data_IF_693767304191
#
_entry.id   IF_693767304191
#
_cell.length_a   1.000
_cell.length_b   1.000
_cell.length_c   1.000
_cell.angle_alpha   90.00
_cell.angle_beta   90.00
_cell.angle_gamma   90.00
#
_symmetry.space_group_name_H-M   'P 1'
#
loop_
_entity.id
_entity.type
_entity.pdbx_description
1 polymer ?
#
# COMPACT_ATOMS: atom_id res chain seq x y z
N UNK A 1 16.69 -1.83 -33.94
CA UNK A 1 15.45 -1.50 -32.37
C UNK A 1 16.30 -1.88 -30.85
N UNK A 2 17.60 -1.75 -30.95
CA UNK A 2 18.70 -2.00 -29.71
C UNK A 2 18.77 -0.67 -28.52
N UNK A 3 18.28 0.86 -28.95
CA UNK A 3 18.17 2.14 -28.12
C UNK A 3 16.93 1.93 -27.00
N UNK A 4 15.99 0.36 -27.06
CA UNK A 4 14.76 1.02 -25.78
C UNK A 4 15.60 -0.09 -24.80
N UNK A 5 16.34 -0.98 -24.81
CA UNK A 5 16.76 -1.99 -23.67
C UNK A 5 17.65 -1.11 -22.94
N UNK A 6 18.11 -0.16 -22.80
CA UNK A 6 19.35 0.40 -22.35
C UNK A 6 18.16 1.65 -21.52
N UNK A 7 17.45 1.97 -22.00
CA UNK A 7 16.70 3.49 -21.69
C UNK A 7 15.57 2.61 -20.28
N UNK A 8 15.28 1.24 -20.19
CA UNK A 8 14.20 0.32 -19.51
C UNK A 8 14.93 0.09 -18.17
N UNK A 9 16.54 0.13 -18.25
CA UNK A 9 17.44 -0.29 -16.99
C UNK A 9 17.79 0.90 -16.12
N UNK A 10 18.00 2.11 -17.00
CA UNK A 10 18.19 3.51 -15.85
C UNK A 10 16.48 3.91 -15.65
N UNK A 11 15.02 3.63 -16.08
CA UNK A 11 13.88 3.96 -15.34
C UNK A 11 13.80 3.18 -14.65
N UNK A 12 13.79 1.63 -14.42
CA UNK A 12 13.69 0.98 -13.34
C UNK A 12 14.75 1.46 -11.89
N UNK A 13 15.96 1.93 -12.11
CA UNK A 13 17.33 2.51 -11.22
C UNK A 13 16.55 3.47 -10.75
N UNK A 14 15.96 4.57 -11.16
CA UNK A 14 15.18 6.05 -11.32
C UNK A 14 13.69 5.01 -10.26
N UNK A 15 12.88 4.63 -10.23
CA UNK A 15 11.96 4.37 -9.93
C UNK A 15 12.17 3.79 -8.52
N UNK A 16 13.45 2.32 -8.53
CA UNK A 16 13.92 1.79 -7.43
C UNK A 16 14.35 2.99 -6.30
N UNK A 17 15.45 4.36 -6.80
CA UNK A 17 15.58 5.07 -5.81
C UNK A 17 14.37 6.25 -5.29
N UNK A 18 13.64 6.35 -6.34
CA UNK A 18 12.68 7.48 -6.02
C UNK A 18 11.61 6.75 -4.56
N UNK A 19 11.54 5.54 -5.06
CA UNK A 19 10.77 4.87 -4.01
C UNK A 19 11.47 4.84 -2.92
N UNK A 20 12.90 4.29 -2.61
CA UNK A 20 13.30 4.38 -1.73
C UNK A 20 13.37 5.64 -0.86
N UNK A 21 13.43 6.64 -1.52
CA UNK A 21 13.98 8.28 -0.81
C UNK A 21 11.91 8.35 -0.16
N UNK A 22 11.30 7.99 -1.19
CA UNK A 22 9.69 8.03 -0.66
C UNK A 22 9.44 7.11 0.79
N UNK A 23 9.99 6.15 0.86
CA UNK A 23 9.88 4.99 2.31
C UNK A 23 10.39 5.79 2.99
N UNK A 24 11.95 6.20 3.23
CA UNK A 24 12.88 6.39 3.98
C UNK A 24 12.35 8.19 4.27
N UNK A 25 11.56 8.96 3.62
CA UNK A 25 10.97 9.99 3.75
C UNK A 25 9.17 9.66 4.80
N UNK A 26 9.22 8.58 4.58
CA UNK A 26 7.51 8.03 5.52
C UNK A 26 7.74 7.56 6.52
N UNK A 27 9.46 6.82 6.43
CA UNK A 27 9.61 6.41 8.20
C UNK A 27 9.94 7.47 9.08
N UNK A 28 10.57 8.20 8.17
CA UNK A 28 11.16 9.59 9.11
C UNK A 28 9.76 9.92 9.90
N UNK A 29 8.61 10.40 9.55
CA UNK A 29 7.63 11.08 9.37
C UNK A 29 7.31 10.40 10.21
N UNK A 30 7.07 9.19 9.86
CA UNK A 30 6.22 8.07 11.34
C UNK A 30 7.06 7.80 12.43
N UNK A 31 8.55 8.17 12.63
CA UNK A 31 9.07 8.11 13.64
C UNK A 31 8.73 9.72 14.60
N UNK A 32 8.60 10.76 13.78
CA UNK A 32 8.37 12.08 14.07
C UNK A 32 6.99 11.61 15.03
N UNK A 33 6.18 11.18 13.84
CA UNK A 33 4.69 11.26 14.75
C UNK A 33 4.15 10.33 15.69
N UNK A 34 4.96 9.03 15.76
CA UNK A 34 5.13 8.37 17.35
C UNK A 34 5.77 9.05 18.41
N UNK A 35 6.73 9.34 18.25
CA UNK A 35 7.95 10.07 19.12
C UNK A 35 6.95 10.86 19.93
N UNK A 36 6.33 12.46 19.05
CA UNK A 36 5.19 13.09 19.21
C UNK A 36 4.13 12.33 20.44
N UNK A 37 3.85 11.26 20.26
CA UNK A 37 2.81 10.30 21.11
C UNK A 37 3.11 9.47 21.77
N UNK A 38 4.73 9.57 22.14
CA UNK A 38 5.00 8.37 22.53
C UNK A 38 5.76 8.69 23.79
N UNK A 39 6.68 10.22 23.64
CA UNK A 39 7.68 10.95 24.70
C UNK A 39 7.08 11.35 25.43
N UNK A 40 6.77 11.50 26.77
CA UNK A 40 5.85 11.99 27.76
C UNK A 40 6.70 13.91 27.83
N UNK A 41 7.49 14.05 27.97
CA UNK A 41 7.82 15.23 28.27
C UNK A 41 7.49 16.33 26.87
N UNK A 42 7.58 15.39 25.51
CA UNK A 42 6.89 16.42 24.50
C UNK A 42 5.12 16.88 24.78
N UNK A 43 4.22 15.20 24.89
CA UNK A 43 2.88 15.08 25.75
C UNK A 43 2.86 16.07 26.82
N UNK A 44 3.52 16.47 27.73
CA UNK A 44 3.47 17.17 28.77
C UNK A 44 3.36 18.67 28.47
N UNK A 45 4.25 18.99 27.70
CA UNK A 45 4.22 20.20 26.89
C UNK A 45 3.50 20.69 25.70
N UNK A 46 2.69 19.62 25.61
CA UNK A 46 1.71 19.66 24.28
C UNK A 46 0.35 19.25 24.83
N UNK A 47 0.18 19.43 25.95
CA UNK A 47 -1.08 19.53 26.59
C UNK A 47 -1.27 20.46 28.16
N UNK A 48 0.19 20.91 27.93
CA UNK A 48 -0.17 22.34 29.34
C UNK A 48 -0.83 23.24 28.39
N UNK A 49 -1.73 24.41 29.35
CA UNK A 49 -2.64 25.59 29.31
C UNK A 49 -2.73 25.33 27.43
N UNK A 50 -4.13 24.78 27.09
CA UNK A 50 -5.15 25.72 25.63
C UNK A 50 -4.73 24.53 24.67
N UNK A 51 -4.03 23.59 24.68
CA UNK A 51 -3.58 22.85 23.31
C UNK A 51 -5.24 22.28 22.92
N UNK A 52 -4.77 22.62 21.50
CA UNK A 52 -6.41 22.06 20.82
C UNK A 52 -6.27 21.06 20.44
N UNK A 53 -7.51 20.08 20.63
CA UNK A 53 -7.98 18.69 20.10
C UNK A 53 -7.39 18.68 18.46
N UNK A 54 -7.06 19.42 17.70
CA UNK A 54 -6.64 19.74 16.21
C UNK A 54 -5.00 19.20 16.60
N UNK A 55 -4.28 19.34 17.79
CA UNK A 55 -2.79 18.94 17.64
C UNK A 55 -2.98 17.41 17.67
N UNK A 56 -3.39 16.83 18.63
CA UNK A 56 -3.83 15.15 18.36
C UNK A 56 -4.28 14.93 17.51
N UNK A 57 -5.78 15.06 17.00
CA UNK A 57 -6.02 14.74 15.22
C UNK A 57 -4.26 14.99 13.81
N UNK A 58 -3.93 15.73 13.88
CA UNK A 58 -2.66 16.45 13.52
C UNK A 58 -2.00 15.13 13.35
N UNK A 59 -1.61 14.98 14.39
CA UNK A 59 -0.33 13.55 15.05
C UNK A 59 -0.66 12.31 14.62
N UNK A 60 -2.41 11.66 14.83
CA UNK A 60 -2.77 10.72 14.16
C UNK A 60 -2.79 11.04 12.61
N UNK A 61 -2.99 11.82 11.85
CA UNK A 61 -2.91 11.71 10.20
C UNK A 61 -1.57 12.16 10.01
N UNK A 62 -0.68 12.40 10.55
CA UNK A 62 1.26 12.78 10.28
C UNK A 62 1.45 10.86 10.76
N UNK A 63 0.76 9.74 11.71
CA UNK A 63 1.20 8.82 12.20
C UNK A 63 0.88 8.09 10.57
N UNK A 64 -0.89 7.97 10.08
CA UNK A 64 -1.39 7.56 9.07
C UNK A 64 -0.86 7.99 7.77
N UNK A 65 -0.66 9.15 7.59
CA UNK A 65 -0.04 8.98 6.16
C UNK A 65 1.39 8.57 6.11
N UNK A 66 2.41 8.84 7.19
CA UNK A 66 3.67 8.56 7.32
C UNK A 66 3.54 6.78 6.99
N UNK A 67 2.57 6.00 8.28
CA UNK A 67 2.76 4.84 7.50
C UNK A 67 1.75 4.28 6.55
N UNK A 68 0.80 5.26 5.68
CA UNK A 68 0.58 4.74 4.71
C UNK A 68 2.27 5.23 3.60
N UNK A 69 2.60 6.16 3.53
CA UNK A 69 4.17 6.28 2.41
C UNK A 69 4.95 5.36 2.66
N UNK A 70 5.19 4.81 4.53
CA UNK A 70 6.30 3.74 4.31
C UNK A 70 5.52 2.21 4.04
N UNK A 71 4.50 1.85 3.81
CA UNK A 71 4.30 0.78 3.67
C UNK A 71 3.98 0.68 1.63
N UNK A 72 3.36 1.78 1.09
CA UNK A 72 3.62 2.11 -0.58
C UNK A 72 5.27 1.85 -0.90
N UNK A 73 6.21 2.91 -0.13
CA UNK A 73 7.45 2.91 -0.56
C UNK A 73 8.22 1.50 -0.06
N UNK A 74 7.97 0.40 0.52
CA UNK A 74 8.26 -0.91 0.92
C UNK A 74 7.78 -2.08 -0.28
N UNK A 75 6.53 -1.67 -0.32
CA UNK A 75 6.30 -2.77 -1.53
C UNK A 75 6.33 -1.67 -2.48
N UNK A 76 6.59 -0.84 -3.17
CA UNK A 76 7.03 -0.04 -4.19
C UNK A 76 9.04 -0.84 -4.53
N UNK A 77 9.84 -0.80 -3.85
CA UNK A 77 10.61 -1.32 -3.89
C UNK A 77 10.80 -2.34 -3.37
N UNK A 78 10.32 -3.63 -2.79
CA UNK A 78 10.07 -5.31 -3.23
C UNK A 78 9.71 -5.56 -4.76
N UNK A 79 8.56 -4.65 -4.94
CA UNK A 79 8.19 -4.85 -6.12
C UNK A 79 9.09 -4.94 -7.94
N UNK A 80 10.08 -3.66 -7.67
CA UNK A 80 11.02 -3.17 -8.43
C UNK A 80 11.64 -4.16 -8.27
N UNK A 81 12.50 -4.77 -7.56
CA UNK A 81 13.39 -5.98 -7.79
C UNK A 81 12.78 -7.02 -7.95
N UNK A 82 11.57 -7.34 -7.68
CA UNK A 82 11.08 -9.17 -8.38
C UNK A 82 10.45 -8.78 -9.86
N UNK A 83 11.53 -8.36 -10.67
CA UNK A 83 11.63 -8.59 -12.16
C UNK A 83 11.73 -9.67 -12.75
N UNK A 84 10.16 -10.28 -12.43
CA UNK A 84 10.06 -11.68 -13.30
C UNK A 84 8.20 -11.87 -13.37
N UNK A 85 8.32 -12.20 -15.00
CA UNK A 85 6.59 -12.37 -15.12
C UNK A 85 5.64 -12.96 -14.80
N UNK A 86 5.58 -13.16 -13.19
CA UNK A 86 4.63 -13.92 -12.37
C UNK A 86 4.13 -12.62 -11.22
N UNK A 87 4.10 -11.31 -11.58
CA UNK A 87 3.41 -10.26 -10.23
C UNK A 87 2.39 -10.84 -10.20
N UNK A 88 1.54 -10.65 -11.24
CA UNK A 88 0.19 -11.00 -10.46
C UNK A 88 -0.14 -12.74 -9.90
N UNK A 89 0.64 -13.60 -10.28
CA UNK A 89 0.60 -14.76 -9.64
C UNK A 89 1.02 -14.84 -7.98
N UNK A 90 1.75 -14.06 -7.50
CA UNK A 90 2.55 -13.73 -6.43
C UNK A 90 1.62 -12.74 -5.31
N UNK A 91 1.24 -11.70 -6.13
CA UNK A 91 -0.17 -11.11 -5.57
C UNK A 91 -1.10 -12.13 -4.80
N UNK A 92 -1.88 -12.84 -5.56
CA UNK A 92 -2.50 -13.43 -5.80
C UNK A 92 -3.13 -14.89 -4.76
N UNK A 93 -1.53 -15.28 -4.54
CA UNK A 93 -0.60 -16.12 -3.53
C UNK A 93 -0.58 -15.67 -2.41
N UNK A 94 -0.43 -14.48 -1.85
CA UNK A 94 -0.30 -13.69 -1.17
C UNK A 94 -1.57 -13.61 0.06
N UNK A 95 -2.57 -12.85 -1.26
CA UNK A 95 -3.80 -12.77 -0.69
C UNK A 95 -4.43 -14.07 -0.27
N UNK A 96 -4.69 -15.35 -1.31
CA UNK A 96 -5.12 -16.20 -0.51
C UNK A 96 -4.16 -16.89 0.64
N UNK A 97 -3.18 -16.64 0.94
CA UNK A 97 -2.12 -17.02 2.53
C UNK A 97 -3.01 -16.28 3.35
N UNK A 98 -3.28 -15.13 3.06
CA UNK A 98 -3.68 -14.00 4.11
C UNK A 98 -5.09 -14.68 4.97
N UNK A 99 -5.57 -14.74 3.64
CA UNK A 99 -7.37 -15.26 3.68
C UNK A 99 -7.36 -16.92 4.45
N UNK A 100 -6.46 -17.43 4.02
CA UNK A 100 -6.49 -18.44 5.23
C UNK A 100 -5.74 -18.62 6.49
N UNK A 101 -4.86 -17.98 6.44
CA UNK A 101 -4.78 -17.60 7.73
C UNK A 101 -5.76 -16.69 8.57
N UNK A 102 -6.29 -16.23 8.30
CA UNK A 102 -7.70 -15.33 8.77
C UNK A 102 -8.44 -16.58 9.35
N UNK A 103 -8.82 -17.41 8.44
CA UNK A 103 -9.97 -18.21 8.82
C UNK A 103 -9.08 -19.42 9.69
N UNK A 104 -8.52 -19.61 10.02
CA UNK A 104 -7.16 -20.56 10.69
C UNK A 104 -7.36 -20.23 12.30
N UNK A 105 -7.17 -19.23 12.69
CA UNK A 105 -7.15 -18.46 13.88
C UNK A 105 -8.51 -17.79 14.76
N UNK A 106 -9.91 -18.66 13.62
CA UNK A 106 -11.06 -17.83 14.39
C UNK A 106 -12.21 -19.16 14.70
N UNK A 107 -12.13 -18.96 15.63
CA UNK A 107 -13.16 -20.40 16.84
C UNK A 107 -14.23 -19.48 17.43
N UNK A 108 -13.71 -18.03 18.27
CA UNK A 108 -14.83 -17.73 18.86
C UNK A 108 -14.95 -16.08 19.01
N UNK A 109 -14.29 -15.38 18.28
CA UNK A 109 -14.66 -13.74 17.02
C UNK A 109 -14.57 -13.40 16.17
N UNK A 110 -15.36 -13.17 15.55
CA UNK A 110 -15.37 -12.34 14.17
C UNK A 110 -14.60 -11.55 13.52
N UNK A 111 -13.58 -12.25 12.78
CA UNK A 111 -12.37 -11.40 12.23
C UNK A 111 -12.57 -10.77 11.24
N UNK A 112 -13.02 -9.21 11.47
CA UNK A 112 -13.98 -8.34 10.47
C UNK A 112 -13.30 -8.42 8.81
N UNK A 113 -11.97 -8.62 8.42
CA UNK A 113 -11.40 -9.21 7.90
C UNK A 113 -12.06 -9.87 6.45
N UNK A 114 -12.36 -11.29 7.19
CA UNK A 114 -12.69 -12.60 6.49
C UNK A 114 -13.95 -12.34 6.57
N UNK A 115 -15.39 -11.43 6.85
CA UNK A 115 -16.37 -11.14 6.56
C UNK A 115 -16.15 -10.31 5.27
N UNK A 116 -15.19 -9.24 5.30
CA UNK A 116 -15.28 -8.06 4.46
C UNK A 116 -15.06 -9.52 2.64
N UNK A 117 -13.95 -9.94 3.04
CA UNK A 117 -13.99 -11.17 2.11
C UNK A 117 -15.14 -11.29 1.46
N UNK A 118 -16.03 -12.13 2.13
CA UNK A 118 -16.81 -12.80 1.90
C UNK A 118 -17.94 -11.72 1.49
N UNK A 119 -17.88 -10.48 1.92
CA UNK A 119 -18.83 -9.84 1.05
C UNK A 119 -18.66 -9.57 -0.05
N UNK A 120 -17.48 -8.96 -0.12
CA UNK A 120 -17.08 -7.87 -1.51
C UNK A 120 -17.29 -9.54 -2.33
N UNK A 121 -16.05 -10.88 -2.17
CA UNK A 121 -16.31 -11.62 -3.34
C UNK A 121 -17.49 -12.21 -3.50
N UNK A 122 -18.39 -11.95 -2.74
CA UNK A 122 -19.95 -13.14 -2.57
C UNK A 122 -19.62 -14.31 -2.15
N UNK A 123 -18.55 -14.59 -1.83
CA UNK A 123 -17.99 -16.56 -1.88
C UNK A 123 -18.12 -16.51 0.07
N UNK A 124 -17.73 -17.80 0.71
CA UNK A 124 -17.70 -18.05 2.04
C UNK A 124 -16.61 -19.62 2.10
N UNK A 125 -15.67 -19.36 3.21
CA UNK A 125 -14.61 -20.55 3.39
C UNK A 125 -13.52 -20.79 2.34
N UNK A 126 -13.39 -22.22 2.92
CA UNK A 126 -12.86 -22.83 2.16
C UNK A 126 -13.00 -24.42 2.03
N UNK A 127 -12.50 -24.68 1.40
CA UNK A 127 -13.08 -26.34 0.94
C UNK A 127 -13.38 -27.30 1.72
N UNK A 128 -11.91 -27.12 3.12
CA UNK A 128 -11.77 -27.45 4.05
C UNK A 128 -12.64 -27.08 5.60
N UNK A 129 -13.23 -26.21 5.61
CA UNK A 129 -13.70 -25.48 6.76
C UNK A 129 -14.31 -23.77 6.55
N UNK A 130 -15.66 -24.34 6.81
CA UNK A 130 -17.11 -23.13 6.88
C UNK A 130 -17.11 -23.16 7.99
N UNK A 131 -16.67 -21.36 8.69
CA UNK A 131 -17.26 -20.76 9.70
C UNK A 131 -18.10 -20.98 9.76
N UNK A 132 -18.86 -20.59 11.29
CA UNK A 132 -19.95 -20.77 11.52
C UNK A 132 -20.98 -19.68 11.09
N UNK A 133 -19.89 -17.92 10.75
CA UNK A 133 -20.74 -16.47 9.82
C UNK A 133 -21.56 -17.28 8.97
N UNK A 134 -21.19 -18.45 7.92
CA UNK A 134 -21.88 -18.99 7.09
C UNK A 134 -23.18 -19.85 7.02
N UNK A 135 -23.93 -19.88 8.11
CA UNK A 135 -24.79 -21.07 8.38
C UNK A 135 -25.77 -20.82 7.36
N UNK A 136 -26.22 -19.56 7.07
CA UNK A 136 -27.15 -18.96 5.68
C UNK A 136 -26.98 -19.19 4.75
N UNK A 137 -25.08 -19.57 3.90
CA UNK A 137 -24.53 -19.77 2.78
C UNK A 137 -25.28 -20.67 1.75
N UNK A 138 -26.53 -20.78 1.29
CA UNK A 138 -26.70 -21.37 0.22
C UNK A 138 -25.59 -22.65 -0.53
N UNK A 139 -25.55 -24.01 -0.19
CA UNK A 139 -24.45 -25.27 -0.83
C UNK A 139 -24.16 -24.68 -2.02
N UNK A 140 -24.91 -24.00 -2.84
CA UNK A 140 -24.22 -23.56 -4.09
C UNK A 140 -23.00 -22.40 -4.49
N UNK A 141 -22.84 -21.85 -3.18
CA UNK A 141 -21.54 -20.62 -2.99
C UNK A 141 -20.34 -21.25 -2.78
N UNK A 142 -20.19 -20.08 -4.11
CA UNK A 142 -18.61 -20.18 -4.30
C UNK A 142 -17.18 -20.01 -3.48
N UNK A 143 -16.67 -20.77 -3.05
CA UNK A 143 -15.30 -21.21 -2.68
C UNK A 143 -14.79 -19.75 -2.71
N UNK A 144 -14.09 -19.34 -1.79
CA UNK A 144 -13.28 -17.78 -1.73
C UNK A 144 -11.83 -17.83 -2.53
N UNK A 145 -11.45 -18.81 -2.34
CA UNK A 145 -10.01 -19.10 -3.01
C UNK A 145 -10.23 -19.23 -4.43
N UNK A 146 -11.05 -19.42 -5.08
CA UNK A 146 -11.59 -19.53 -6.15
C UNK A 146 -12.04 -17.79 -6.96
N UNK A 147 -13.08 -17.66 -5.76
CA UNK A 147 -13.67 -16.02 -6.38
C UNK A 147 -12.65 -15.07 -6.14
N UNK A 148 -11.48 -15.12 -5.47
CA UNK A 148 -10.32 -14.36 -5.62
C UNK A 148 -9.48 -14.49 -7.20
N UNK A 149 -9.49 -15.69 -7.07
CA UNK A 149 -8.68 -15.28 -8.99
C UNK A 149 -10.00 -15.48 -9.28
N UNK A 150 -11.01 -15.50 -9.76
CA UNK A 150 -12.29 -15.29 -10.44
C UNK A 150 -12.22 -13.41 -10.54
N UNK A 151 -12.57 -13.16 -9.24
CA UNK A 151 -12.17 -11.66 -9.09
C UNK A 151 -11.05 -11.22 -9.74
N UNK A 152 -10.26 -11.57 -9.82
CA UNK A 152 -8.56 -10.97 -10.06
C UNK A 152 -8.53 -11.04 -12.01
N UNK A 153 -8.60 -11.96 -12.20
CA UNK A 153 -9.05 -12.08 -13.74
C UNK A 153 -9.79 -11.51 -14.32
N UNK A 154 -10.94 -11.34 -14.21
CA UNK A 154 -12.21 -10.28 -14.45
C UNK A 154 -12.29 -8.93 -14.32
N UNK A 155 -11.58 -8.25 -12.81
CA UNK A 155 -11.52 -6.94 -12.44
C UNK A 155 -9.58 -6.74 -12.30
N UNK A 156 -9.12 -7.74 -13.07
CA UNK A 156 -7.79 -7.01 -13.27
C UNK A 156 -7.50 -5.49 -13.86
N UNK A 157 -8.39 -5.14 -15.10
CA UNK A 157 -8.14 -4.14 -16.02
C UNK A 157 -8.42 -2.94 -14.62
N UNK A 158 -9.73 -3.13 -13.91
CA UNK A 158 -9.75 -2.08 -13.51
C UNK A 158 -9.04 -1.74 -12.25
N UNK A 159 -8.21 -2.31 -11.54
CA UNK A 159 -6.75 -2.27 -10.92
C UNK A 159 -5.86 -2.27 -11.26
N UNK A 160 -5.62 -2.64 -12.58
CA UNK A 160 -4.56 -1.81 -13.28
C UNK A 160 -4.49 -0.58 -14.04
N UNK A 161 -5.56 -0.21 -14.23
CA UNK A 161 -6.12 1.89 -14.72
C UNK A 161 -5.69 2.87 -13.52
N UNK A 162 -6.42 2.12 -12.03
CA UNK A 162 -5.79 2.48 -11.46
C UNK A 162 -4.21 2.98 -10.65
N UNK A 163 -3.84 1.45 -10.79
CA UNK A 163 -2.17 1.61 -10.66
C UNK A 163 -1.62 2.15 -12.22
N UNK A 164 -1.65 1.98 -13.08
CA UNK A 164 -1.48 3.19 -14.15
C UNK A 164 -1.32 4.70 -14.16
N UNK A 165 -2.88 5.19 -13.20
CA UNK A 165 -3.01 6.39 -13.06
C UNK A 165 -2.28 7.29 -12.16
N UNK A 166 -1.58 6.29 -10.98
CA UNK A 166 -1.48 6.52 -9.59
C UNK A 166 0.11 6.44 -10.08
N UNK A 167 0.53 5.67 -10.87
CA UNK A 167 1.92 5.56 -11.17
C UNK A 167 2.32 6.57 -12.57
N UNK A 168 1.32 7.45 -13.03
CA UNK A 168 1.42 8.06 -13.72
C UNK A 168 1.64 9.52 -13.15
N UNK A 169 0.89 9.37 -12.72
CA UNK A 169 0.51 10.71 -11.57
C UNK A 169 2.08 11.27 -10.83
N UNK A 170 2.96 10.28 -9.90
CA UNK A 170 4.24 9.99 -9.79
C UNK A 170 5.28 10.09 -10.78
N UNK A 171 5.28 9.48 -12.22
CA UNK A 171 6.37 9.64 -12.95
C UNK A 171 5.81 11.05 -13.50
N UNK A 172 4.84 11.72 -13.59
CA UNK A 172 4.69 13.38 -14.56
C UNK A 172 5.32 14.14 -12.84
N UNK A 173 4.95 13.84 -11.65
CA UNK A 173 5.93 14.42 -10.31
C UNK A 173 7.11 14.50 -10.58
N UNK A 174 7.82 13.38 -10.54
CA UNK A 174 9.29 13.35 -11.10
C UNK A 174 9.84 13.89 -12.28
N UNK A 175 9.43 14.40 -13.67
CA UNK A 175 9.72 15.09 -14.68
C UNK A 175 9.85 16.13 -13.86
N UNK A 176 8.74 16.95 -13.41
CA UNK A 176 8.48 18.20 -13.20
C UNK A 176 9.58 18.95 -12.40
N UNK A 177 9.90 17.60 -11.27
CA UNK A 177 11.02 18.14 -9.69
C UNK A 177 12.38 18.19 -10.73
N UNK A 178 12.53 17.23 -11.83
CA UNK A 178 13.69 17.07 -12.98
C UNK A 178 13.66 18.83 -13.11
N UNK A 179 12.75 18.85 -14.03
CA UNK A 179 12.91 20.60 -15.23
C UNK A 179 12.91 21.53 -13.82
N UNK A 180 12.26 21.78 -13.07
CA UNK A 180 12.21 22.91 -12.02
C UNK A 180 13.55 22.87 -11.16
N UNK A 181 14.30 21.60 -10.95
CA UNK A 181 15.53 21.63 -10.45
C UNK A 181 16.92 22.29 -11.40
N UNK A 182 16.62 21.89 -12.59
CA UNK A 182 17.16 22.57 -14.16
C UNK A 182 17.04 23.84 -14.04
N UNK A 183 15.67 24.27 -13.90
CA UNK A 183 15.24 25.83 -14.49
C UNK A 183 15.95 26.46 -13.08
N UNK A 184 15.94 26.03 -12.13
CA UNK A 184 16.81 27.02 -10.70
C UNK A 184 18.13 27.42 -10.98
N UNK A 185 18.60 25.58 -11.57
CA UNK A 185 19.89 25.99 -11.83
C UNK A 185 20.46 27.01 -12.36
N UNK A 186 19.93 26.91 -13.67
CA UNK A 186 20.18 27.65 -15.04
C UNK A 186 19.64 29.25 -14.53
N UNK A 187 18.64 29.60 -13.29
CA UNK A 187 19.11 30.90 -13.22
C UNK A 187 19.72 31.74 -11.98
N UNK A 188 20.39 30.75 -10.84
CA UNK A 188 21.64 30.63 -10.32
C UNK A 188 22.97 30.83 -11.15
N UNK A 189 23.28 30.79 -12.08
CA UNK A 189 24.67 30.61 -12.89
C UNK A 189 24.68 32.12 -13.80
N UNK A 190 23.49 32.75 -13.73
CA UNK A 190 23.64 34.19 -14.34
C UNK A 190 23.85 35.12 -13.86
N UNK A 191 23.93 35.31 -12.49
CA UNK A 191 24.09 35.95 -11.97
C UNK A 191 24.71 35.96 -10.71
#
# INVERSE_FOLDING_TARGET
MSKVQGGMKCVKYILFVFNFIFWLCGSLVLAVGLWLRFDPETVQLLTGEEAPETFFIAVYILIGAGGGMTLVGFFGCCGAVKESQCLLASIIEDVKKFYSESISEGSENSNRTAAIYHAVLNCCGDSVSKPSQCLDADEDRKDCLNAIMDFFNEKLYIIGYVGIGVAGVMVIGMIFSMVLCCAIRNNREVI
#
